data_IF_552377709619
#
_entry.id   IF_552377709619
#
_cell.length_a   1.000
_cell.length_b   1.000
_cell.length_c   1.000
_cell.angle_alpha   90.00
_cell.angle_beta   90.00
_cell.angle_gamma   90.00
#
_symmetry.space_group_name_H-M   'P 1'
#
loop_
_entity.id
_entity.type
_entity.pdbx_description
1 polymer ?
#
# COMPACT_ATOMS: atom_id res chain seq x y z
N UNK A 1 1.34 -33.44 -6.01
CA UNK A 1 -0.13 -33.28 -5.84
C UNK A 1 -1.01 -32.08 -5.04
N UNK A 2 -1.73 -31.46 -6.28
CA UNK A 2 -2.81 -30.45 -6.15
C UNK A 2 -4.06 -31.16 -5.22
N UNK A 3 -3.55 -30.96 -4.04
CA UNK A 3 -4.84 -31.19 -3.01
C UNK A 3 -5.41 -29.75 -3.55
N UNK A 4 -7.05 -30.33 -3.90
CA UNK A 4 -7.96 -29.01 -4.67
C UNK A 4 -8.08 -28.05 -3.65
N UNK A 5 -7.54 -26.71 -3.32
CA UNK A 5 -7.58 -25.77 -2.39
C UNK A 5 -8.57 -25.14 -2.53
N UNK A 6 -10.29 -25.80 -2.21
CA UNK A 6 -11.56 -25.08 -2.30
C UNK A 6 -11.09 -24.01 -1.77
N UNK A 7 -10.42 -23.82 -0.19
CA UNK A 7 -10.58 -22.72 0.77
C UNK A 7 -10.18 -21.39 -0.05
N UNK A 8 -9.07 -21.46 -1.10
CA UNK A 8 -8.07 -20.98 -1.63
C UNK A 8 -9.30 -19.81 -2.69
N UNK A 9 -9.92 -20.70 -3.14
CA UNK A 9 -10.62 -19.66 -4.34
C UNK A 9 -12.04 -19.23 -3.74
N UNK A 10 -12.39 -19.94 -2.67
CA UNK A 10 -13.70 -19.42 -2.25
C UNK A 10 -13.44 -17.97 -1.33
N UNK A 11 -12.18 -17.94 -0.75
CA UNK A 11 -11.96 -17.23 -0.07
C UNK A 11 -11.50 -15.78 -1.08
N UNK A 12 -10.70 -16.07 -2.03
CA UNK A 12 -10.42 -15.71 -3.61
C UNK A 12 -11.96 -14.71 -4.10
N UNK A 13 -13.24 -15.38 -4.10
CA UNK A 13 -13.79 -14.80 -4.61
C UNK A 13 -14.90 -14.00 -3.49
N UNK A 14 -14.85 -14.20 -2.31
CA UNK A 14 -15.33 -13.42 -1.13
C UNK A 14 -14.87 -11.95 -0.96
N UNK A 15 -12.98 -12.47 -1.19
CA UNK A 15 -12.49 -10.80 -1.36
C UNK A 15 -13.06 -9.97 -2.38
N UNK A 16 -13.11 -10.31 -3.77
CA UNK A 16 -13.73 -10.02 -4.79
C UNK A 16 -15.27 -9.63 -4.25
N UNK A 17 -16.25 -9.94 -3.99
CA UNK A 17 -17.36 -9.74 -3.79
C UNK A 17 -17.60 -8.45 -2.69
N UNK A 18 -16.97 -8.76 -1.57
CA UNK A 18 -16.61 -7.80 -0.39
C UNK A 18 -16.26 -6.84 -0.82
N UNK A 19 -14.98 -6.77 -1.60
CA UNK A 19 -14.16 -5.17 -1.73
C UNK A 19 -15.16 -4.79 -2.86
N UNK A 20 -15.76 -5.73 -3.72
CA UNK A 20 -16.59 -4.41 -4.85
C UNK A 20 -18.48 -3.79 -4.32
N UNK A 21 -18.55 -4.27 -3.20
CA UNK A 21 -19.69 -4.33 -2.08
C UNK A 21 -19.30 -2.80 -1.44
N UNK A 22 -18.16 -2.84 -0.57
CA UNK A 22 -17.22 -1.63 0.15
C UNK A 22 -17.05 -0.63 -1.37
N UNK A 23 -16.63 -0.88 -2.16
CA UNK A 23 -15.93 0.26 -3.22
C UNK A 23 -17.13 0.95 -3.38
N UNK A 24 -18.37 0.14 -3.77
CA UNK A 24 -20.01 0.68 -4.35
C UNK A 24 -20.26 2.05 -3.38
N UNK A 25 -20.87 1.11 -1.94
CA UNK A 25 -21.24 1.80 -1.05
C UNK A 25 -20.36 2.76 -0.55
N UNK A 26 -18.89 2.79 -0.29
CA UNK A 26 -17.98 3.68 0.32
C UNK A 26 -17.63 4.56 -0.82
N UNK A 27 -17.99 4.84 -2.25
CA UNK A 27 -17.73 5.81 -3.15
C UNK A 27 -17.41 7.22 -2.88
N UNK A 28 -19.01 7.34 -2.44
CA UNK A 28 -19.51 8.38 -2.39
C UNK A 28 -18.86 9.62 -0.89
N UNK A 29 -18.52 8.46 0.43
CA UNK A 29 -18.13 8.97 1.39
C UNK A 29 -16.69 9.40 1.59
N UNK A 30 -15.79 8.70 0.51
CA UNK A 30 -14.45 8.84 0.27
C UNK A 30 -14.14 9.42 -1.19
N UNK A 31 -14.76 10.21 -2.02
CA UNK A 31 -14.97 11.24 -3.10
C UNK A 31 -15.02 12.50 -2.62
N UNK A 32 -15.98 12.90 -1.50
CA UNK A 32 -16.34 14.26 -0.82
C UNK A 32 -15.41 14.69 -0.59
N UNK A 33 -14.59 14.42 0.34
CA UNK A 33 -13.13 15.20 0.90
C UNK A 33 -12.60 15.73 -0.40
N UNK A 34 -12.04 14.70 -1.42
CA UNK A 34 -11.43 15.35 -2.37
C UNK A 34 -12.25 16.70 -3.52
N UNK A 35 -13.71 16.14 -3.03
CA UNK A 35 -14.88 17.31 -3.83
C UNK A 35 -14.47 18.74 -3.20
N UNK A 36 -14.54 18.53 -1.67
CA UNK A 36 -14.64 19.79 -1.21
C UNK A 36 -13.32 20.54 -1.34
N UNK A 37 -11.96 19.75 -1.39
CA UNK A 37 -11.07 20.43 -1.73
C UNK A 37 -10.85 21.16 -2.95
N UNK A 38 -11.66 20.38 -4.13
CA UNK A 38 -11.26 21.12 -5.08
C UNK A 38 -12.55 22.24 -5.64
N UNK A 39 -13.60 22.37 -4.84
CA UNK A 39 -14.15 23.49 -4.83
C UNK A 39 -14.06 24.42 -3.98
N UNK A 40 -12.82 24.34 -2.78
CA UNK A 40 -12.16 25.64 -2.26
C UNK A 40 -10.88 26.49 -3.02
N UNK A 41 -9.94 24.94 -3.40
CA UNK A 41 -8.88 25.31 -4.27
C UNK A 41 -9.54 26.21 -5.43
N UNK A 42 -10.30 26.30 -6.19
CA UNK A 42 -10.77 26.17 -7.28
C UNK A 42 -10.53 25.28 -8.52
N UNK A 43 -11.09 25.03 -9.42
CA UNK A 43 -10.94 23.89 -10.45
C UNK A 43 -10.28 24.49 -11.26
N UNK A 44 -8.56 24.34 -11.06
CA UNK A 44 -7.12 24.28 -11.56
C UNK A 44 -7.39 23.56 -12.97
N UNK A 45 -8.34 23.91 -14.02
CA UNK A 45 -7.99 23.25 -15.36
C UNK A 45 -7.19 23.93 -16.03
N UNK A 46 -6.66 23.15 -17.69
CA UNK A 46 -5.82 24.13 -18.33
C UNK A 46 -6.84 24.22 -19.80
N UNK A 47 -7.81 24.64 -19.46
CA UNK A 47 -8.91 25.00 -20.58
C UNK A 47 -8.56 26.05 -21.19
N UNK A 48 -8.12 26.96 -21.27
CA UNK A 48 -7.72 28.38 -21.67
C UNK A 48 -6.37 28.36 -21.95
N UNK A 49 -5.61 27.51 -22.00
CA UNK A 49 -4.64 26.90 -22.57
C UNK A 49 -4.31 26.90 -23.78
N UNK A 50 -3.56 27.28 -25.04
CA UNK A 50 -3.33 26.73 -26.08
C UNK A 50 -2.40 25.66 -26.19
N UNK A 51 -3.38 24.38 -26.90
CA UNK A 51 -2.41 23.52 -26.97
C UNK A 51 -1.22 23.35 -27.72
N UNK A 52 -0.20 22.15 -27.11
CA UNK A 52 0.96 22.33 -27.15
C UNK A 52 1.87 23.25 -26.85
N UNK A 53 1.74 24.11 -26.49
CA UNK A 53 2.07 25.66 -26.07
C UNK A 53 3.08 25.15 -24.51
N UNK A 54 4.30 26.04 -24.19
CA UNK A 54 5.13 25.71 -22.99
C UNK A 54 3.91 25.92 -21.42
N UNK A 55 3.12 26.88 -21.89
CA UNK A 55 1.89 27.27 -20.66
C UNK A 55 1.27 26.16 -20.14
N UNK A 56 1.16 25.19 -21.47
CA UNK A 56 0.20 24.33 -21.25
C UNK A 56 0.63 23.24 -20.47
N UNK A 57 1.95 22.87 -20.81
CA UNK A 57 2.74 21.76 -19.90
C UNK A 57 2.65 22.29 -18.85
N UNK A 58 3.07 23.78 -18.52
CA UNK A 58 3.11 23.84 -17.12
C UNK A 58 2.12 23.81 -16.13
N UNK A 59 1.26 24.45 -16.63
CA UNK A 59 0.05 24.23 -16.26
C UNK A 59 -0.32 22.81 -15.99
N UNK A 60 -0.40 21.89 -17.01
CA UNK A 60 -0.84 20.51 -16.57
C UNK A 60 0.58 20.08 -15.72
N UNK A 61 1.50 20.19 -15.93
CA UNK A 61 2.39 20.26 -14.87
C UNK A 61 1.89 19.90 -13.44
N UNK A 62 1.32 20.74 -13.43
CA UNK A 62 1.18 21.97 -12.02
C UNK A 62 0.12 20.89 -11.09
N UNK A 63 -1.37 21.01 -12.22
CA UNK A 63 -2.39 20.28 -11.84
C UNK A 63 -2.40 18.92 -11.81
N UNK A 64 -0.98 17.85 -12.26
CA UNK A 64 -1.06 16.64 -12.21
C UNK A 64 -0.28 16.66 -10.43
N UNK A 65 1.03 17.62 -10.37
CA UNK A 65 1.40 17.52 -9.42
C UNK A 65 0.43 17.90 -8.44
N UNK A 66 -0.66 18.36 -8.14
CA UNK A 66 -1.57 19.03 -7.60
C UNK A 66 -2.69 17.64 -6.78
N UNK A 67 -2.97 16.73 -8.06
CA UNK A 67 -3.47 15.38 -8.20
C UNK A 67 -3.48 14.48 -7.21
N UNK A 68 -1.72 14.42 -7.41
CA UNK A 68 -0.69 13.92 -6.66
C UNK A 68 -0.49 13.56 -5.09
N UNK A 69 -1.03 14.84 -4.67
CA UNK A 69 -0.90 15.67 -3.31
C UNK A 69 -2.04 14.86 -2.26
N UNK A 70 -2.83 13.73 -2.67
CA UNK A 70 -3.76 13.37 -2.11
C UNK A 70 -3.13 12.24 -1.87
N UNK A 71 -2.71 11.55 -3.00
CA UNK A 71 -1.93 9.62 -2.67
C UNK A 71 -0.76 9.82 -1.98
N UNK A 72 -0.31 10.84 -2.31
CA UNK A 72 1.23 10.74 -1.43
C UNK A 72 0.82 11.33 -0.20
N UNK A 73 0.27 11.94 0.28
CA UNK A 73 -0.38 12.50 1.49
C UNK A 73 -0.91 11.05 2.58
N UNK A 74 -1.78 10.17 1.65
CA UNK A 74 -2.24 9.18 2.77
C UNK A 74 -0.77 8.19 2.53
N UNK A 75 0.06 8.07 1.06
CA UNK A 75 1.14 6.98 1.12
C UNK A 75 1.77 7.11 2.59
N UNK A 76 2.07 8.56 2.85
CA UNK A 76 2.78 9.13 4.01
C UNK A 76 2.12 8.83 5.10
N UNK A 77 0.60 9.11 5.55
CA UNK A 77 0.36 8.78 6.50
C UNK A 77 0.11 7.06 6.59
N UNK A 78 -0.20 6.27 5.83
CA UNK A 78 0.16 4.81 5.91
C UNK A 78 1.49 4.52 6.70
N UNK A 79 2.44 4.99 5.80
CA UNK A 79 3.97 4.38 5.97
C UNK A 79 4.10 5.27 7.62
N UNK A 80 4.29 6.13 7.89
CA UNK A 80 4.07 6.67 9.50
C UNK A 80 3.48 6.04 10.29
N UNK A 81 2.16 5.86 9.89
CA UNK A 81 1.27 5.07 10.79
C UNK A 81 1.50 3.59 10.94
N UNK A 82 2.54 2.89 9.48
CA UNK A 82 2.13 1.48 9.58
C UNK A 82 2.04 0.11 10.35
N UNK A 83 3.12 1.01 11.92
CA UNK A 83 3.24 0.40 13.02
C UNK A 83 1.71 -0.12 13.66
N UNK A 84 1.22 1.17 14.08
CA UNK A 84 -0.22 0.94 14.16
C UNK A 84 -1.15 0.44 13.75
N UNK A 85 -1.65 0.95 12.65
CA UNK A 85 -1.95 -0.25 11.39
C UNK A 85 -1.69 -1.69 11.65
N UNK A 86 -0.62 -2.04 11.78
CA UNK A 86 -0.13 -3.40 11.69
C UNK A 86 -0.89 -3.68 13.01
N UNK A 87 -0.57 -3.54 14.17
CA UNK A 87 -1.12 -3.48 15.74
C UNK A 87 -2.83 -3.99 15.71
N UNK A 88 -3.20 -2.80 14.96
CA UNK A 88 -4.80 -3.45 14.82
C UNK A 88 -5.23 -3.98 13.91
N UNK A 89 -4.41 -4.60 13.17
CA UNK A 89 -5.14 -5.70 11.78
C UNK A 89 -4.82 -6.79 12.90
N UNK A 90 -3.50 -7.02 13.65
CA UNK A 90 -3.61 -7.86 14.11
C UNK A 90 -4.78 -8.07 15.29
N UNK A 91 -4.88 -6.99 15.87
CA UNK A 91 -6.08 -7.14 16.92
C UNK A 91 -7.55 -7.40 16.39
N UNK A 92 -7.72 -7.06 15.41
CA UNK A 92 -8.63 -7.04 14.52
C UNK A 92 -9.02 -8.79 14.51
N UNK A 93 -7.88 -9.01 13.45
CA UNK A 93 -7.72 -11.00 12.84
C UNK A 93 -8.09 -11.64 13.84
N UNK A 94 -7.58 -11.30 15.17
CA UNK A 94 -7.17 -11.88 16.60
C UNK A 94 -9.05 -12.37 16.81
N UNK A 95 -9.73 -11.47 16.48
CA UNK A 95 -11.25 -11.38 17.09
C UNK A 95 -12.34 -11.29 16.18
N UNK A 96 -11.59 -12.08 15.00
CA UNK A 96 -12.48 -12.66 13.53
C UNK A 96 -12.65 -14.35 13.58
N UNK A 97 -13.10 -15.05 13.11
CA UNK A 97 -13.16 -16.32 12.83
C UNK A 97 -12.16 -16.83 12.46
N UNK A 98 -11.55 -18.04 12.71
CA UNK A 98 -10.25 -18.32 12.08
C UNK A 98 -10.47 -18.25 10.01
N UNK A 99 -11.27 -18.59 9.71
CA UNK A 99 -11.53 -18.84 8.10
C UNK A 99 -11.75 -16.96 7.52
N UNK A 100 -12.20 -16.11 8.23
CA UNK A 100 -12.16 -14.67 7.99
C UNK A 100 -10.44 -13.71 8.00
N UNK A 101 -9.44 -14.15 9.28
CA UNK A 101 -8.70 -13.41 9.68
C UNK A 101 -7.87 -13.54 7.84
N UNK A 102 -7.90 -14.52 6.57
CA UNK A 102 -6.94 -14.00 5.53
C UNK A 102 -7.47 -12.91 4.71
N UNK A 103 -8.68 -12.45 5.11
CA UNK A 103 -9.44 -11.16 4.18
C UNK A 103 -9.03 -10.23 4.91
N UNK A 104 -8.71 -10.14 5.93
CA UNK A 104 -8.37 -8.71 6.41
C UNK A 104 -7.35 -7.57 5.70
N UNK A 105 -5.87 -8.47 5.62
CA UNK A 105 -5.23 -7.66 4.66
C UNK A 105 -5.89 -7.32 3.59
N UNK A 106 -6.06 -7.80 2.23
CA UNK A 106 -6.78 -7.44 1.15
C UNK A 106 -8.14 -6.41 1.35
N UNK A 107 -9.09 -6.88 2.23
CA UNK A 107 -10.18 -5.56 2.41
C UNK A 107 -9.72 -4.41 2.72
N UNK A 108 -8.79 -4.35 3.78
CA UNK A 108 -7.75 -2.64 4.09
C UNK A 108 -6.98 -2.42 2.93
N UNK A 109 -6.27 -3.61 2.38
CA UNK A 109 -5.83 -2.53 0.86
C UNK A 109 -6.74 -1.99 -0.03
N UNK A 110 -7.88 -3.11 0.02
CA UNK A 110 -9.31 -2.29 -1.20
C UNK A 110 -9.74 -0.64 -0.29
N UNK A 111 -9.58 -0.82 1.01
CA UNK A 111 -10.26 0.52 1.52
C UNK A 111 -9.17 1.44 1.54
N UNK A 112 -8.00 1.36 1.86
CA UNK A 112 -7.06 2.53 1.52
C UNK A 112 -6.92 3.02 0.05
N UNK A 113 -6.81 1.98 -0.65
CA UNK A 113 -6.45 2.44 -2.02
C UNK A 113 -7.97 2.98 -2.58
N UNK A 114 -9.40 2.40 -2.17
CA UNK A 114 -10.65 3.40 -2.50
C UNK A 114 -10.48 4.66 -2.18
N UNK A 115 -9.85 5.25 -1.10
CA UNK A 115 -10.00 6.43 -0.49
C UNK A 115 -9.23 7.40 -1.24
N UNK A 116 -8.23 6.58 -2.06
CA UNK A 116 -7.07 7.64 -3.17
C UNK A 116 -7.85 7.46 -4.35
N UNK A 117 -8.45 6.34 -4.57
CA UNK A 117 -9.63 6.46 -5.90
C UNK A 117 -10.24 6.94 -5.85
N UNK A 118 -11.52 6.98 -5.44
CA UNK A 118 -12.55 7.31 -5.18
C UNK A 118 -12.32 9.34 -5.20
N UNK A 119 -11.13 9.59 -4.52
CA UNK A 119 -11.17 10.97 -4.57
C UNK A 119 -10.75 11.51 -6.16
N UNK A 120 -9.58 10.63 -6.60
CA UNK A 120 -9.03 11.27 -7.79
C UNK A 120 -10.41 10.89 -9.11
N UNK A 121 -11.21 9.65 -8.93
CA UNK A 121 -12.12 9.93 -10.09
C UNK A 121 -13.38 10.26 -9.21
N UNK A 122 -13.81 11.33 -8.94
CA UNK A 122 -14.85 11.39 -7.99
C UNK A 122 -15.82 11.95 -9.33
N UNK A 123 -15.73 12.42 -10.17
CA UNK A 123 -16.21 13.06 -11.68
C UNK A 123 -16.31 11.64 -12.16
N UNK A 124 -15.67 10.99 -12.62
CA UNK A 124 -15.06 9.75 -13.66
C UNK A 124 -15.50 8.53 -12.40
N UNK A 125 -16.43 8.21 -11.84
CA UNK A 125 -16.70 7.19 -11.14
C UNK A 125 -17.59 6.33 -11.99
N UNK A 126 -18.69 6.80 -13.01
CA UNK A 126 -19.46 6.54 -13.63
C UNK A 126 -18.51 5.50 -15.11
N UNK A 127 -17.10 6.10 -15.41
CA UNK A 127 -16.66 5.27 -16.57
C UNK A 127 -16.29 3.80 -16.20
N UNK A 128 -15.94 3.27 -17.69
CA UNK A 128 -15.68 2.01 -17.45
C UNK A 128 -14.87 1.47 -18.26
N UNK A 129 -13.50 1.18 -17.23
CA UNK A 129 -12.35 0.84 -18.44
C UNK A 129 -12.01 -0.45 -18.67
N UNK A 130 -11.31 -1.46 -17.90
CA UNK A 130 -11.02 -3.09 -18.19
C UNK A 130 -12.21 -3.91 -17.10
N UNK A 131 -12.55 -2.71 -15.93
CA UNK A 131 -13.92 -2.69 -15.09
C UNK A 131 -14.35 -1.22 -14.90
N UNK A 132 -15.88 -0.95 -14.72
CA UNK A 132 -16.31 0.21 -13.53
C UNK A 132 -15.06 0.76 -12.77
N UNK A 133 -14.96 1.88 -12.62
CA UNK A 133 -14.13 2.71 -11.79
C UNK A 133 -14.63 2.58 -10.33
N UNK A 134 -15.71 2.27 -10.37
CA UNK A 134 -16.21 2.01 -8.62
C UNK A 134 -15.78 0.54 -8.20
N UNK A 135 -15.47 -0.55 -9.39
CA UNK A 135 -15.26 -1.66 -8.80
C UNK A 135 -13.83 -1.93 -8.34
N UNK A 136 -13.17 -1.52 -9.18
CA UNK A 136 -11.71 -1.53 -9.55
C UNK A 136 -10.80 -1.39 -8.29
N UNK A 137 -11.39 -0.42 -7.11
CA UNK A 137 -10.62 -0.79 -5.77
C UNK A 137 -10.27 -2.50 -5.21
N UNK A 138 -12.00 -3.51 -6.11
CA UNK A 138 -11.91 -4.72 -5.27
C UNK A 138 -10.36 -5.77 -6.08
N UNK A 139 -10.02 -4.78 -7.45
CA UNK A 139 -9.16 -6.03 -7.43
C UNK A 139 -7.60 -5.43 -7.04
N UNK A 140 -7.62 -4.60 -6.31
CA UNK A 140 -6.32 -3.96 -5.40
C UNK A 140 -6.26 -4.89 -4.34
N UNK A 141 -7.49 -5.59 -3.92
CA UNK A 141 -8.01 -6.57 -2.81
C UNK A 141 -7.37 -7.99 -3.12
N UNK A 142 -8.12 -8.23 -4.33
CA UNK A 142 -7.72 -9.29 -5.05
C UNK A 142 -6.64 -9.40 -5.07
N UNK A 143 -5.75 -8.87 -5.92
CA UNK A 143 -4.34 -8.44 -6.07
C UNK A 143 -3.12 -9.31 -4.91
N UNK A 144 -3.63 -8.37 -3.85
CA UNK A 144 -3.03 -8.35 -2.27
C UNK A 144 -3.22 -9.90 -1.81
N UNK A 145 -4.63 -10.31 -1.74
CA UNK A 145 -4.79 -11.61 -1.58
C UNK A 145 -3.67 -12.57 -1.94
N UNK A 146 -3.65 -12.38 -3.90
CA UNK A 146 -3.38 -13.63 -4.23
C UNK A 146 -1.35 -13.48 -3.77
N UNK A 147 -1.07 -12.07 -4.12
CA UNK A 147 0.32 -11.99 -3.37
C UNK A 147 0.39 -12.31 -1.91
N UNK A 148 -0.42 -12.07 -0.82
CA UNK A 148 -0.07 -12.72 0.39
C UNK A 148 0.36 -14.37 0.33
N UNK A 149 -1.17 -14.87 -0.22
CA UNK A 149 -1.71 -16.39 -0.49
C UNK A 149 -0.40 -16.89 -1.16
N UNK A 150 0.24 -16.76 -2.50
CA UNK A 150 0.50 -17.56 -3.31
C UNK A 150 1.61 -17.03 -3.59
N UNK A 151 2.49 -15.67 -3.13
CA UNK A 151 3.34 -15.25 -3.43
C UNK A 151 4.88 -15.36 -3.15
N UNK A 152 4.45 -16.89 -1.78
CA UNK A 152 5.57 -17.50 -1.33
C UNK A 152 6.00 -18.30 -2.39
N UNK A 153 5.20 -19.04 -2.78
CA UNK A 153 5.45 -20.14 -4.31
C UNK A 153 5.92 -19.70 -5.33
N UNK A 154 5.64 -18.58 -5.86
CA UNK A 154 5.70 -17.35 -6.95
C UNK A 154 7.12 -17.36 -6.70
N UNK A 155 7.55 -16.77 -5.74
CA UNK A 155 9.35 -16.66 -5.49
C UNK A 155 9.77 -17.92 -5.49
N UNK A 156 9.37 -19.32 -5.18
CA UNK A 156 10.17 -20.25 -4.93
C UNK A 156 10.43 -20.57 -6.33
N UNK A 157 9.31 -20.81 -7.18
CA UNK A 157 9.47 -20.92 -9.28
C UNK A 157 10.29 -20.09 -9.86
N UNK A 158 11.07 -18.86 -9.29
CA UNK A 158 11.63 -17.65 -9.86
C UNK A 158 12.56 -17.63 -9.40
N UNK A 159 13.27 -18.20 -8.60
CA UNK A 159 14.52 -17.66 -7.28
C UNK A 159 15.96 -17.13 -7.99
N UNK A 160 15.99 -17.32 -9.37
CA UNK A 160 17.00 -16.92 -9.82
C UNK A 160 16.62 -15.31 -10.56
N UNK A 161 15.57 -15.06 -10.38
CA UNK A 161 15.21 -13.75 -10.19
C UNK A 161 14.98 -13.03 -9.31
N UNK A 162 14.64 -13.37 -7.96
CA UNK A 162 14.55 -12.54 -7.05
C UNK A 162 16.17 -12.66 -6.33
N UNK A 163 16.90 -13.27 -6.64
CA UNK A 163 18.35 -13.29 -5.75
C UNK A 163 18.89 -12.48 -6.86
N UNK A 164 18.67 -12.17 -8.17
CA UNK A 164 19.66 -11.13 -9.00
C UNK A 164 18.67 -9.42 -8.75
N UNK A 165 17.10 -9.63 -8.41
CA UNK A 165 16.92 -8.07 -7.87
C UNK A 165 17.19 -7.75 -6.44
N UNK A 166 17.71 -9.56 -5.68
CA UNK A 166 18.46 -8.66 -4.45
C UNK A 166 19.68 -8.11 -4.70
N UNK A 167 20.51 -8.12 -5.39
CA UNK A 167 21.33 -7.58 -5.75
C UNK A 167 21.81 -5.74 -5.95
N UNK A 168 20.42 -5.76 -6.17
CA UNK A 168 19.76 -4.37 -6.66
C UNK A 168 19.75 -3.36 -5.48
N UNK A 169 20.69 -2.04 -5.27
CA UNK A 169 19.73 -1.06 -4.07
C UNK A 169 18.59 -1.22 -3.72
N UNK A 170 18.24 -0.92 -2.63
CA UNK A 170 16.46 -0.54 -1.82
C UNK A 170 16.28 0.29 -3.17
N UNK A 171 16.93 1.32 -3.26
CA UNK A 171 16.37 2.95 -4.00
C UNK A 171 16.70 2.73 -5.22
N UNK A 172 17.31 1.84 -6.06
CA UNK A 172 17.18 1.22 -7.63
C UNK A 172 15.86 1.08 -7.84
N UNK A 173 15.51 0.08 -6.84
CA UNK A 173 14.03 -0.75 -6.73
C UNK A 173 13.15 0.08 -6.41
N UNK A 174 13.12 0.85 -5.50
CA UNK A 174 12.06 2.20 -5.50
C UNK A 174 11.92 2.93 -6.58
N UNK A 175 13.18 3.12 -7.36
CA UNK A 175 13.02 3.86 -8.72
C UNK A 175 12.74 3.68 -9.63
N UNK A 176 12.62 2.35 -9.93
CA UNK A 176 12.11 1.51 -11.39
C UNK A 176 10.54 1.00 -10.64
N UNK A 177 10.35 0.66 -9.99
CA UNK A 177 8.44 0.70 -9.20
C UNK A 177 7.98 1.85 -9.71
N UNK A 178 8.48 3.34 -9.31
CA UNK A 178 8.12 4.25 -9.61
C UNK A 178 8.15 5.19 -10.97
N UNK A 179 9.66 4.78 -11.56
CA UNK A 179 9.33 5.35 -13.37
C UNK A 179 8.85 4.29 -14.17
N UNK A 180 8.75 3.29 -14.08
CA UNK A 180 8.21 2.22 -15.47
C UNK A 180 6.93 2.72 -15.26
N UNK A 181 5.72 2.45 -14.54
CA UNK A 181 4.53 3.37 -14.68
C UNK A 181 4.26 4.65 -15.40
N UNK A 182 4.83 5.39 -14.89
CA UNK A 182 4.94 7.08 -15.03
C UNK A 182 5.25 7.01 -16.40
N UNK A 183 6.71 6.16 -16.68
CA UNK A 183 6.86 6.39 -18.19
C UNK A 183 5.78 5.65 -19.06
N UNK A 184 5.38 4.87 -18.63
CA UNK A 184 4.06 3.91 -19.30
C UNK A 184 2.94 4.79 -19.32
N UNK A 185 2.77 5.48 -18.48
CA UNK A 185 1.51 6.58 -18.26
C UNK A 185 1.69 7.82 -19.45
N UNK A 186 3.17 8.45 -19.61
CA UNK A 186 3.69 9.30 -20.14
C UNK A 186 3.40 9.08 -21.79
N UNK A 187 3.81 7.45 -22.17
CA UNK A 187 3.29 6.55 -22.97
C UNK A 187 2.05 6.48 -24.12
N UNK A 188 1.57 6.18 -23.09
CA UNK A 188 -0.23 6.21 -23.04
C UNK A 188 -0.96 7.41 -23.28
N UNK A 189 -0.54 8.42 -22.55
CA UNK A 189 -0.89 10.06 -22.80
C UNK A 189 -1.11 10.32 -24.24
N UNK A 190 0.48 9.92 -24.93
CA UNK A 190 0.51 10.95 -25.88
C UNK A 190 -0.05 9.74 -27.00
N UNK A 191 -0.89 8.56 -27.01
CA UNK A 191 -1.14 8.23 -27.78
C UNK A 191 -2.83 9.31 -27.81
N UNK A 192 -3.44 9.62 -29.16
CA UNK A 192 -4.44 10.03 -28.94
C UNK A 192 -5.43 9.58 -28.14
N UNK A 193 -5.95 11.35 -27.63
CA UNK A 193 -6.68 11.48 -26.59
C UNK A 193 -7.89 11.07 -25.72
N UNK A 194 -8.52 10.52 -26.68
CA UNK A 194 -10.06 10.94 -27.05
C UNK A 194 -10.88 9.28 -26.48
N UNK A 195 -10.24 7.89 -26.48
CA UNK A 195 -10.84 7.01 -25.75
C UNK A 195 -10.14 6.29 -24.85
N UNK A 196 -10.70 5.72 -23.92
CA UNK A 196 -10.27 4.64 -23.17
C UNK A 196 -9.21 4.75 -21.56
N UNK A 197 -9.50 6.74 -21.02
CA UNK A 197 -8.79 6.84 -20.00
C UNK A 197 -8.86 6.42 -18.88
N UNK A 198 -10.27 5.85 -18.68
CA UNK A 198 -10.30 5.01 -17.08
C UNK A 198 -9.65 3.05 -17.62
N UNK A 199 -9.81 2.85 -18.54
CA UNK A 199 -8.94 1.21 -18.83
C UNK A 199 -7.13 2.02 -18.70
N UNK A 200 -6.97 2.63 -19.65
CA UNK A 200 -5.49 3.20 -19.07
C UNK A 200 -4.97 3.46 -17.90
N UNK A 201 -5.18 4.41 -17.34
CA UNK A 201 -5.38 4.57 -15.84
C UNK A 201 -5.47 3.41 -14.66
N UNK A 202 -6.28 2.27 -14.64
CA UNK A 202 -6.41 1.19 -14.28
C UNK A 202 -5.51 -0.02 -15.12
N UNK A 203 -4.71 0.16 -16.28
CA UNK A 203 -3.76 -0.63 -16.77
C UNK A 203 -2.43 -0.42 -16.41
N UNK A 204 -2.18 1.30 -15.65
CA UNK A 204 -0.66 1.79 -15.42
C UNK A 204 -0.71 1.28 -14.03
N UNK A 205 -1.93 1.15 -13.54
CA UNK A 205 -1.64 0.63 -11.53
C UNK A 205 -1.28 -0.42 -11.61
N UNK A 206 -2.21 -1.41 -12.48
CA UNK A 206 -2.06 -2.88 -12.38
C UNK A 206 -0.41 -2.96 -12.87
N UNK A 207 0.31 -2.54 -13.90
CA UNK A 207 1.84 -2.49 -14.02
C UNK A 207 2.54 -2.21 -12.90
N UNK A 208 1.98 -0.89 -12.02
CA UNK A 208 2.43 -0.31 -10.62
C UNK A 208 2.90 -1.04 -9.71
N UNK A 209 1.20 -2.07 -9.60
CA UNK A 209 1.33 -3.04 -8.40
C UNK A 209 2.46 -4.57 -8.97
N UNK A 210 2.43 -5.14 -9.84
CA UNK A 210 2.91 -6.06 -10.51
C UNK A 210 4.58 -5.53 -9.99
N UNK A 211 4.95 -4.29 -10.58
CA UNK A 211 6.47 -4.34 -10.24
C UNK A 211 6.59 -3.65 -8.95
N UNK A 212 5.53 -3.17 -8.01
CA UNK A 212 6.02 -3.16 -6.93
C UNK A 212 5.95 -4.63 -5.92
N UNK A 213 5.59 -5.28 -6.40
CA UNK A 213 5.28 -6.99 -5.99
C UNK A 213 6.92 -7.44 -6.50
N UNK A 214 7.33 -6.92 -7.50
CA UNK A 214 8.62 -8.23 -8.11
C UNK A 214 9.61 -7.33 -7.12
N UNK A 215 9.61 -5.92 -7.35
CA UNK A 215 10.77 -5.18 -6.83
C UNK A 215 11.13 -5.28 -5.69
N UNK A 216 9.66 -4.98 -4.77
CA UNK A 216 9.89 -4.23 -3.40
C UNK A 216 9.34 -5.79 -2.53
N UNK A 217 8.81 -6.86 -2.49
CA UNK A 217 8.37 -8.12 -1.64
C UNK A 217 9.65 -8.27 -1.01
N UNK A 218 9.33 -8.76 0.03
CA UNK A 218 10.93 -9.16 0.98
C UNK A 218 10.66 -10.82 0.67
N UNK A 219 12.12 -10.90 0.61
CA UNK A 219 12.40 -12.69 0.35
C UNK A 219 11.76 -13.66 1.51
N UNK A 220 11.11 -14.98 0.80
CA UNK A 220 10.77 -15.80 1.69
C UNK A 220 9.25 -15.58 2.25
N UNK A 221 8.83 -14.78 1.21
CA UNK A 221 6.89 -14.49 1.58
C UNK A 221 7.14 -14.39 2.91
N UNK A 222 7.47 -14.19 3.88
CA UNK A 222 6.92 -13.92 5.45
C UNK A 222 7.22 -12.40 5.25
N UNK A 223 6.16 -11.60 4.79
CA UNK A 223 5.89 -10.24 5.03
C UNK A 223 5.32 -10.01 6.13
N UNK A 224 5.00 -11.01 6.87
CA UNK A 224 4.41 -10.54 8.25
C UNK A 224 5.65 -10.84 9.66
N UNK A 225 6.35 -11.96 9.35
CA UNK A 225 7.44 -12.13 9.98
C UNK A 225 8.96 -11.40 9.99
N UNK A 226 9.01 -10.86 8.87
CA UNK A 226 9.85 -9.85 8.39
C UNK A 226 9.26 -7.81 8.85
N UNK A 227 8.41 -7.91 9.04
CA UNK A 227 7.83 -6.23 9.59
C UNK A 227 7.37 -6.60 11.51
N UNK A 228 7.66 -8.03 11.85
CA UNK A 228 7.39 -8.10 13.28
C UNK A 228 8.98 -8.21 13.68
N UNK A 229 9.71 -8.89 13.41
CA UNK A 229 11.66 -8.64 13.35
C UNK A 229 11.89 -7.45 13.25
N UNK A 230 11.46 -6.35 12.43
CA UNK A 230 11.77 -5.28 12.61
C UNK A 230 11.18 -4.19 13.50
N UNK A 231 10.57 -4.77 13.68
CA UNK A 231 9.58 -4.63 15.15
C UNK A 231 10.14 -4.49 16.53
N UNK A 232 10.50 -5.74 16.46
CA UNK A 232 11.48 -6.30 17.77
C UNK A 232 13.00 -5.92 17.96
N UNK A 233 13.63 -4.89 16.70
CA UNK A 233 14.56 -4.62 16.73
C UNK A 233 14.60 -3.29 17.31
N UNK A 234 13.69 -2.77 18.01
CA UNK A 234 13.47 -1.73 18.55
C UNK A 234 14.51 -1.69 19.56
N UNK A 235 15.93 -1.23 19.86
CA UNK A 235 16.28 -1.25 21.43
C UNK A 235 15.10 -1.57 22.25
N UNK A 236 15.19 -2.53 22.86
CA UNK A 236 14.84 -2.67 23.97
C UNK A 236 15.31 -1.13 24.70
N UNK A 237 14.70 -0.48 25.56
CA UNK A 237 15.30 0.18 26.75
C UNK A 237 16.32 -0.13 27.55
N UNK A 238 17.43 -0.16 27.59
CA UNK A 238 18.34 -0.49 27.98
C UNK A 238 17.97 -0.34 29.12
N UNK A 239 18.13 -1.54 30.35
CA UNK A 239 17.67 -1.23 31.05
C UNK A 239 18.49 -0.22 32.31
N UNK A 240 17.72 0.78 32.70
CA UNK A 240 18.49 1.97 33.33
C UNK A 240 19.13 1.58 34.40
N UNK A 241 20.66 1.60 34.50
CA UNK A 241 21.59 0.37 35.08
C UNK A 241 21.14 1.17 36.58
N UNK A 242 20.85 -0.13 37.38
CA UNK A 242 19.78 -0.32 38.67
C UNK A 242 21.04 1.29 39.55
N UNK A 243 20.55 1.93 39.90
CA UNK A 243 21.09 3.02 41.00
C UNK A 243 22.36 1.93 41.87
N UNK A 244 23.26 2.22 41.69
CA UNK A 244 24.58 1.73 42.04
C UNK A 244 23.66 1.39 44.02
N UNK A 245 24.30 -0.36 43.95
CA UNK A 245 23.78 0.23 45.26
C UNK A 245 24.60 0.00 46.12
N UNK A 246 24.37 1.38 47.19
CA UNK A 246 25.10 1.86 48.42
C UNK A 246 25.88 0.53 49.37
N UNK A 247 26.67 0.16 48.78
CA UNK A 247 27.75 -0.60 49.63
C UNK A 247 27.63 -0.26 50.89
N UNK A 248 26.57 -1.18 52.25
CA UNK A 248 27.03 -0.87 53.02
C UNK A 248 27.83 -0.87 53.84
N UNK A 249 28.52 -0.66 54.89
CA UNK A 249 30.25 -0.60 55.24
C UNK A 249 29.63 -2.12 56.38
N UNK A 250 30.89 -3.05 56.36
CA UNK A 250 30.79 -4.21 56.85
C UNK A 250 30.57 -3.85 58.19
N UNK A 251 30.00 -4.74 59.13
CA UNK A 251 29.68 -4.48 60.63
C UNK A 251 31.26 -5.10 61.24
N UNK A 252 31.27 -3.90 62.03
CA UNK A 252 33.01 -4.49 62.77
C UNK A 252 32.82 -5.84 63.80
N UNK A 253 33.44 -6.32 64.07
CA UNK A 253 33.62 -7.60 64.57
C UNK A 253 33.90 -6.91 66.25
N UNK A 254 33.54 -7.29 66.90
CA UNK A 254 33.69 -6.99 68.56
C UNK A 254 35.07 -7.47 69.06
N UNK A 255 36.37 -6.97 69.54
CA UNK A 255 37.41 -7.20 70.20
C UNK A 255 36.98 -7.95 71.57
N UNK A 256 37.32 -9.15 71.53
CA UNK A 256 37.86 -9.66 72.86
C UNK A 256 38.74 -9.07 73.73
N UNK A 257 38.52 -8.50 74.88
CA UNK A 257 38.86 -8.16 76.06
C UNK A 257 39.77 -9.74 76.74
N UNK A 258 40.75 -9.50 76.78
CA UNK A 258 41.32 -10.01 78.25
C UNK A 258 41.42 -9.73 79.84
#
# INVERSE_FOLDING_TARGET
MLQRDTSGALSLLVVLVVGVLLSYILWVPFAQPTEIVNDIVGDKNCAAKQPGTGEMRTCAATVAAWKMVGPLGIGVAVFVLRKHLAKWITKLSASLHPGARPLVGPLLATLLFLLVWAGSHASTGGQTGIIPQKAFPAIIGVYTYVVVRYGPALQQKMPTFFEKRERLPVIVRVLITLAVPTLVSLLITNQDRVSDTAQKEQFVVLIGLTLAYLMLSPKGGDIAGAAAERLSMSPAPQPTAAPAAWSQPAPKTPGAST
#
